data_IF_334723655022
#
_entry.id   IF_334723655022
#
_cell.length_a   1.000
_cell.length_b   1.000
_cell.length_c   1.000
_cell.angle_alpha   90.00
_cell.angle_beta   90.00
_cell.angle_gamma   90.00
#
_symmetry.space_group_name_H-M   'P 1'
#
loop_
_entity.id
_entity.type
_entity.pdbx_description
1 polymer ?
#
# COMPACT_ATOMS: atom_id res chain seq x y z
N UNK A 1 -7.91 3.41 10.89
CA UNK A 1 -7.19 4.72 11.33
C UNK A 1 -5.73 4.25 12.71
N UNK A 2 -5.79 3.95 13.80
CA UNK A 2 -4.53 3.99 14.37
C UNK A 2 -3.20 3.17 13.49
N UNK A 3 -3.40 2.09 12.85
CA UNK A 3 -2.51 1.40 12.27
C UNK A 3 -2.08 2.11 10.79
N UNK A 4 -2.93 3.07 10.28
CA UNK A 4 -2.55 3.80 9.45
C UNK A 4 -1.83 4.74 9.94
N UNK A 5 -2.06 5.27 10.96
CA UNK A 5 -0.92 6.33 11.61
C UNK A 5 0.17 5.55 11.86
N UNK A 6 0.29 4.35 12.70
CA UNK A 6 1.66 3.95 13.09
C UNK A 6 2.57 3.72 11.69
N UNK A 7 1.72 2.80 10.57
CA UNK A 7 2.24 2.62 9.36
C UNK A 7 2.63 4.11 8.88
N UNK A 8 2.68 4.95 8.81
CA UNK A 8 2.82 6.40 8.43
C UNK A 8 4.09 6.82 9.41
N UNK A 9 3.86 6.77 10.45
CA UNK A 9 5.31 6.93 11.37
C UNK A 9 6.52 5.94 10.86
N UNK A 10 6.04 4.84 10.83
CA UNK A 10 7.38 3.83 10.32
C UNK A 10 8.18 4.20 9.19
N UNK A 11 6.92 4.46 8.13
CA UNK A 11 7.78 4.90 6.88
C UNK A 11 8.64 5.83 6.47
N UNK A 12 7.67 7.44 7.64
CA UNK A 12 8.81 8.23 8.05
C UNK A 12 10.14 8.01 8.26
N UNK A 13 10.38 7.00 9.80
CA UNK A 13 11.63 6.35 10.15
C UNK A 13 12.61 5.66 8.77
N UNK A 14 11.99 5.07 8.21
CA UNK A 14 12.84 4.28 7.00
C UNK A 14 13.36 5.26 5.93
N UNK A 15 12.06 6.22 5.60
CA UNK A 15 12.79 7.34 4.57
C UNK A 15 13.99 8.14 5.16
N UNK A 16 13.65 8.66 6.08
CA UNK A 16 14.94 9.64 6.82
C UNK A 16 15.95 8.32 7.13
N UNK A 17 16.44 7.44 7.51
CA UNK A 17 17.68 6.54 7.14
C UNK A 17 17.92 6.15 5.86
N UNK A 18 16.76 5.90 4.56
CA UNK A 18 17.03 5.84 3.28
C UNK A 18 17.73 7.53 2.64
N UNK A 19 17.10 8.46 3.03
CA UNK A 19 17.64 9.81 3.06
C UNK A 19 18.98 9.85 3.27
N UNK A 20 18.92 10.16 4.76
CA UNK A 20 20.64 10.18 5.64
C UNK A 20 21.83 9.28 5.04
N UNK A 21 21.67 7.95 4.41
CA UNK A 21 22.64 6.89 3.26
C UNK A 21 22.59 7.71 2.47
N UNK A 22 21.98 8.30 1.32
CA UNK A 22 21.74 8.85 0.11
C UNK A 22 22.76 9.91 0.03
N UNK A 23 22.97 11.30 1.21
CA UNK A 23 23.40 12.53 1.72
C UNK A 23 24.73 12.08 2.22
N UNK A 24 25.10 10.98 2.89
CA UNK A 24 26.34 10.96 3.54
C UNK A 24 27.40 10.43 2.43
N UNK A 25 26.62 9.69 1.47
CA UNK A 25 27.91 9.02 0.09
C UNK A 25 28.24 10.25 -0.46
N UNK A 26 29.70 10.76 0.23
CA UNK A 26 30.19 11.64 -1.16
C UNK A 26 30.95 10.72 -2.68
N UNK A 27 31.45 9.34 -2.26
CA UNK A 27 31.29 8.39 -3.33
C UNK A 27 31.01 6.99 -3.84
N UNK A 28 29.76 7.34 -3.17
CA UNK A 28 29.13 5.72 -3.30
C UNK A 28 27.45 5.43 -2.59
N UNK A 29 26.40 5.47 -2.84
CA UNK A 29 25.20 4.94 -2.27
C UNK A 29 25.48 3.62 -1.81
N UNK A 30 25.44 3.60 -0.15
CA UNK A 30 25.50 2.79 0.63
C UNK A 30 24.52 1.78 0.71
N UNK A 31 24.32 0.32 -0.16
CA UNK A 31 22.98 -0.05 -0.20
C UNK A 31 21.99 -0.32 1.12
N UNK A 32 20.84 -0.22 1.17
CA UNK A 32 19.84 0.05 2.61
C UNK A 32 19.90 -1.73 2.54
N UNK A 33 19.77 -1.97 3.80
CA UNK A 33 19.17 -3.62 4.08
C UNK A 33 17.94 -3.32 4.05
N UNK A 34 17.21 -4.75 3.42
CA UNK A 34 16.02 -5.10 3.29
C UNK A 34 15.18 -5.14 4.64
N UNK A 35 16.12 -5.29 5.34
CA UNK A 35 15.12 -5.91 6.55
C UNK A 35 14.82 -4.31 7.27
N UNK A 36 14.89 -2.90 6.43
CA UNK A 36 14.11 -1.78 7.31
C UNK A 36 12.35 -1.79 6.38
N UNK A 37 12.31 -3.03 5.31
CA UNK A 37 11.21 -3.00 5.24
C UNK A 37 10.21 -3.89 6.16
N UNK A 38 11.03 -4.74 6.55
CA UNK A 38 10.44 -5.84 7.81
C UNK A 38 9.31 -5.40 8.62
N UNK A 39 9.63 -4.21 9.36
CA UNK A 39 8.40 -3.93 9.93
C UNK A 39 7.23 -2.73 9.46
N UNK A 40 7.39 -2.25 8.65
CA UNK A 40 6.38 -1.37 7.34
C UNK A 40 5.52 -2.87 7.14
N UNK A 41 5.89 -4.01 6.50
CA UNK A 41 5.71 -4.70 6.19
C UNK A 41 4.50 -5.61 6.99
N UNK A 42 5.41 -6.24 7.94
CA UNK A 42 4.16 -6.27 9.56
C UNK A 42 3.27 -5.85 9.68
N UNK A 43 3.25 -4.94 10.21
CA UNK A 43 2.18 -3.62 10.63
C UNK A 43 0.90 -3.75 9.36
N UNK A 44 1.19 -3.92 8.50
CA UNK A 44 0.63 -3.35 7.42
C UNK A 44 -0.51 -5.04 7.10
N UNK A 45 0.65 -5.94 7.53
CA UNK A 45 0.18 -7.38 7.15
C UNK A 45 -1.25 -7.41 8.20
N UNK A 46 -0.51 -6.89 9.56
CA UNK A 46 -1.66 -7.23 10.63
C UNK A 46 -3.13 -6.19 10.39
N UNK A 47 -2.52 -5.36 9.58
CA UNK A 47 -3.93 -4.25 9.52
C UNK A 47 -5.27 -4.68 8.76
N UNK A 48 -3.95 -5.34 7.28
CA UNK A 48 -5.37 -6.08 6.41
C UNK A 48 -5.89 -7.12 6.74
N UNK A 49 -5.13 -7.92 7.78
CA UNK A 49 -5.74 -9.33 8.44
C UNK A 49 -6.80 -8.60 8.90
N UNK A 50 -6.68 -7.62 9.98
CA UNK A 50 -8.04 -7.29 10.88
C UNK A 50 -8.48 -6.43 10.20
N UNK A 51 -8.71 -5.67 8.93
CA UNK A 51 -9.62 -4.99 7.72
C UNK A 51 -10.00 -6.00 7.00
N UNK A 52 -9.71 -6.95 6.78
CA UNK A 52 -10.62 -7.73 6.22
C UNK A 52 -11.39 -8.57 6.26
N UNK A 53 -11.29 -9.74 8.01
CA UNK A 53 -11.92 -9.97 8.80
C UNK A 53 -13.11 -8.94 9.14
N UNK A 54 -12.90 -7.97 9.44
CA UNK A 54 -13.72 -7.02 10.30
C UNK A 54 -15.04 -6.46 9.12
N UNK A 55 -14.52 -6.45 7.75
CA UNK A 55 -15.16 -5.96 6.21
C UNK A 55 -16.30 -7.02 6.33
N UNK A 56 -15.64 -8.35 6.25
CA UNK A 56 -16.60 -9.24 5.74
C UNK A 56 -17.04 -9.61 6.74
N UNK A 57 -16.91 -10.02 8.07
CA UNK A 57 -17.89 -10.33 9.00
C UNK A 57 -18.97 -8.89 8.97
N UNK A 58 -19.36 -7.39 8.86
CA UNK A 58 -19.83 -6.22 8.57
C UNK A 58 -20.69 -6.18 7.57
N UNK A 59 -20.29 -7.12 6.42
CA UNK A 59 -20.73 -7.17 4.94
C UNK A 59 -22.48 -8.80 5.35
N UNK A 60 -21.49 -9.42 6.50
CA UNK A 60 -22.36 -10.72 6.51
C UNK A 60 -23.13 -10.49 7.59
N UNK A 61 -23.53 -9.74 8.65
CA UNK A 61 -24.21 -9.50 9.54
C UNK A 61 -25.29 -8.20 9.68
N UNK A 62 -24.62 -6.97 8.87
CA UNK A 62 -25.51 -6.08 8.53
C UNK A 62 -26.76 -6.51 7.41
N UNK A 63 -26.48 -7.55 6.72
CA UNK A 63 -27.85 -7.91 5.56
C UNK A 63 -28.59 -9.28 6.44
N UNK A 64 -29.61 -8.80 5.57
CA UNK A 64 -30.69 -10.09 5.84
C UNK A 64 -30.25 -11.11 5.50
N UNK A 65 -30.91 -12.53 6.05
CA UNK A 65 -30.28 -13.64 6.29
C UNK A 65 -30.86 -14.15 4.24
N UNK A 66 -31.70 -13.90 4.09
CA UNK A 66 -31.39 -14.06 2.60
C UNK A 66 -31.23 -13.31 1.60
N UNK A 67 -30.00 -12.41 2.35
CA UNK A 67 -29.28 -11.70 1.38
C UNK A 67 -27.55 -11.72 1.24
N UNK A 68 -27.25 -12.77 2.68
CA UNK A 68 -25.98 -12.95 2.69
C UNK A 68 -25.37 -13.16 1.56
N UNK A 69 -25.28 -13.87 0.63
CA UNK A 69 -24.60 -14.10 -0.69
C UNK A 69 -24.51 -12.98 -1.66
N UNK A 70 -25.77 -12.01 -1.60
CA UNK A 70 -25.56 -11.00 -2.35
C UNK A 70 -24.35 -9.55 -1.38
N UNK A 71 -24.42 -9.69 0.13
CA UNK A 71 -23.72 -9.11 0.80
C UNK A 71 -22.37 -9.78 0.42
N UNK A 72 -21.63 -10.97 0.08
CA UNK A 72 -20.63 -11.54 -0.57
C UNK A 72 -19.88 -11.00 -1.37
N UNK A 73 -20.73 -10.88 -2.15
CA UNK A 73 -20.86 -10.53 -3.47
C UNK A 73 -20.41 -8.83 -3.68
N UNK A 74 -21.12 -8.08 -2.51
CA UNK A 74 -20.67 -6.59 -2.71
C UNK A 74 -19.26 -6.55 -1.80
N UNK A 75 -18.74 -7.53 -0.58
CA UNK A 75 -17.53 -7.33 -0.31
C UNK A 75 -16.55 -7.63 -1.44
N UNK A 76 -17.06 -8.98 -2.09
CA UNK A 76 -15.83 -9.41 -3.42
C UNK A 76 -15.88 -7.77 -4.50
N UNK A 77 -16.58 -7.19 -4.44
CA UNK A 77 -16.81 -5.85 -5.06
C UNK A 77 -16.12 -5.01 -5.20
N UNK A 78 -16.27 -4.43 -3.72
CA UNK A 78 -15.35 -3.60 -3.13
C UNK A 78 -13.95 -3.56 -3.13
N UNK A 79 -13.71 -4.91 -2.87
CA UNK A 79 -12.09 -5.28 -3.13
C UNK A 79 -11.66 -5.33 -4.42
N UNK A 80 -12.33 -5.47 -5.58
CA UNK A 80 -12.40 -5.52 -6.89
C UNK A 80 -11.98 -4.04 -7.79
N UNK A 81 -13.22 -3.52 -6.83
CA UNK A 81 -13.15 -1.78 -7.28
C UNK A 81 -11.75 -1.11 -7.07
N UNK A 82 -11.08 -1.34 -5.27
CA UNK A 82 -10.41 -1.07 -5.13
C UNK A 82 -9.14 -1.26 -5.85
N UNK A 83 -9.34 -2.33 -6.56
CA UNK A 83 -7.77 -2.91 -7.68
C UNK A 83 -7.91 -2.05 -8.60
N UNK A 84 -9.07 -2.01 -9.37
CA UNK A 84 -9.33 -0.94 -10.29
C UNK A 84 -8.62 0.60 -10.32
N UNK A 85 -9.41 1.09 -9.00
CA UNK A 85 -9.04 2.23 -8.31
C UNK A 85 -7.10 2.50 -8.05
N UNK A 86 -6.90 1.69 -7.71
CA UNK A 86 -5.03 1.47 -7.38
C UNK A 86 -4.55 1.42 -8.97
N UNK A 87 -4.98 0.65 -9.74
CA UNK A 87 -4.23 0.50 -11.24
C UNK A 87 -5.04 2.18 -11.72
N UNK A 88 -5.56 2.81 -11.48
CA UNK A 88 -5.95 3.83 -12.39
C UNK A 88 -4.94 5.18 -11.31
N UNK A 89 -5.12 5.35 -10.67
CA UNK A 89 -3.87 6.08 -9.42
C UNK A 89 -2.39 5.54 -9.86
N UNK A 90 -1.90 4.79 -9.99
CA UNK A 90 -0.72 4.67 -10.97
C UNK A 90 -0.49 4.81 -11.96
N UNK A 91 -1.65 4.41 -13.06
CA UNK A 91 -1.12 4.98 -13.87
C UNK A 91 -1.52 6.83 -14.52
N UNK A 92 -2.51 7.22 -13.58
CA UNK A 92 -2.70 8.66 -13.63
C UNK A 92 -1.10 9.44 -13.07
N UNK A 93 -0.14 8.96 -12.05
CA UNK A 93 0.85 9.39 -11.44
C UNK A 93 1.63 8.92 -12.38
N UNK A 94 2.28 7.92 -13.10
CA UNK A 94 3.16 7.73 -14.34
C UNK A 94 3.06 7.96 -14.92
N UNK A 95 1.84 9.01 -15.93
CA UNK A 95 1.41 9.84 -16.48
C UNK A 95 2.01 11.09 -16.57
N UNK A 96 1.79 11.32 -15.22
CA UNK A 96 1.86 13.01 -14.54
C UNK A 96 3.27 13.17 -14.60
N UNK A 97 4.54 12.26 -14.28
CA UNK A 97 5.56 11.76 -13.87
C UNK A 97 6.34 11.77 -14.98
N UNK A 98 5.89 11.20 -16.51
CA UNK A 98 5.87 11.18 -17.50
C UNK A 98 6.19 12.44 -18.23
N UNK A 99 5.47 13.01 -17.79
CA UNK A 99 5.25 14.46 -18.97
C UNK A 99 6.60 15.46 -17.98
N UNK A 100 7.00 14.98 -16.85
CA UNK A 100 7.82 16.10 -16.44
C UNK A 100 9.22 15.86 -16.56
N UNK A 101 9.33 14.21 -17.15
CA UNK A 101 10.42 14.19 -17.21
C UNK A 101 10.77 12.16 -17.39
N UNK A 102 11.59 11.52 -16.21
CA UNK A 102 11.21 10.30 -16.66
C UNK A 102 9.94 9.68 -15.81
N UNK A 103 9.42 8.41 -16.26
CA UNK A 103 8.39 8.23 -15.37
C UNK A 103 8.46 7.43 -13.94
N UNK A 104 7.73 7.49 -13.26
CA UNK A 104 8.14 7.21 -11.80
C UNK A 104 8.30 5.55 -11.98
N UNK A 105 7.31 4.58 -12.81
CA UNK A 105 7.74 3.20 -12.91
C UNK A 105 8.98 3.35 -14.18
N UNK A 106 10.18 2.65 -13.92
CA UNK A 106 11.07 2.77 -15.57
C UNK A 106 10.32 1.61 -16.17
N UNK A 107 10.39 2.05 -17.61
CA UNK A 107 9.92 0.79 -18.24
C UNK A 107 10.74 -0.47 -18.64
N UNK A 108 12.14 0.17 -18.39
CA UNK A 108 12.89 -1.07 -18.35
C UNK A 108 13.90 -1.29 -17.24
N UNK A 109 14.04 -2.61 -16.57
CA UNK A 109 14.92 -3.29 -15.67
C UNK A 109 16.22 -3.00 -15.65
N UNK A 110 16.29 -2.89 -17.12
CA UNK A 110 18.19 -2.82 -17.30
C UNK A 110 18.71 -1.75 -17.23
#
# INVERSE_FOLDING_TARGET
MAFAVIVMIVAAVVEKERRDKATSSIAGSTPMNVFWLAPLFMILGFANGFALVGLQEYFYDQVPDSMRSLGMGFYLSVIGASNFLSSLLIMVVDKVTSSLGKGWFEKDLN
#
